data_IF_979316811815
#
_entry.id   IF_979316811815
#
_cell.length_a   1.000
_cell.length_b   1.000
_cell.length_c   1.000
_cell.angle_alpha   90.00
_cell.angle_beta   90.00
_cell.angle_gamma   90.00
#
_symmetry.space_group_name_H-M   'P 1'
#
loop_
_entity.id
_entity.type
_entity.pdbx_description
1 polymer ?
#
# COMPACT_ATOMS: atom_id res chain seq x y z
N UNK A 1 -7.47 18.22 2.18
CA UNK A 1 -7.20 16.35 3.05
C UNK A 1 -7.09 15.68 1.82
N UNK A 2 -5.93 14.98 1.23
CA UNK A 2 -5.82 13.73 0.45
C UNK A 2 -6.13 12.90 1.41
N UNK A 3 -7.34 12.05 0.24
CA UNK A 3 -7.88 10.67 0.93
C UNK A 3 -6.92 9.48 0.57
N UNK A 4 -5.86 8.98 1.66
CA UNK A 4 -5.32 7.78 0.62
C UNK A 4 -6.63 6.58 0.76
N UNK A 5 -6.58 5.84 0.15
CA UNK A 5 -7.73 5.31 -0.89
C UNK A 5 -7.98 4.28 0.33
N UNK A 6 -6.98 3.79 1.15
CA UNK A 6 -7.02 2.60 1.97
C UNK A 6 -8.30 3.22 3.42
N UNK A 7 -8.26 4.07 3.42
CA UNK A 7 -8.98 5.08 4.60
C UNK A 7 -10.95 5.45 4.42
N UNK A 8 -10.45 6.07 3.07
CA UNK A 8 -11.59 7.12 2.36
C UNK A 8 -11.82 6.73 1.13
N UNK A 9 -12.56 5.72 0.47
CA UNK A 9 -13.19 5.69 -0.52
C UNK A 9 -14.10 6.53 -1.60
N UNK A 10 -14.54 7.48 -0.37
CA UNK A 10 -15.35 8.44 -0.96
C UNK A 10 -14.57 9.65 -1.62
N UNK A 11 -13.36 10.06 -1.10
CA UNK A 11 -12.58 11.21 -1.33
C UNK A 11 -11.41 10.48 -1.80
N UNK A 12 -11.41 10.54 -3.18
CA UNK A 12 -10.57 9.63 -3.78
C UNK A 12 -9.92 11.23 -4.96
N UNK A 13 -8.67 11.66 -4.98
CA UNK A 13 -7.65 12.63 -5.89
C UNK A 13 -7.11 11.83 -6.53
N UNK A 14 -6.80 12.93 -7.64
CA UNK A 14 -6.17 12.70 -8.91
C UNK A 14 -4.75 11.62 -8.36
N UNK A 15 -4.16 11.84 -7.44
CA UNK A 15 -2.74 11.10 -6.72
C UNK A 15 -3.43 9.35 -6.25
N UNK A 16 -4.13 9.83 -5.88
CA UNK A 16 -4.89 7.99 -5.49
C UNK A 16 -4.98 7.29 -6.97
N UNK A 17 -5.71 8.41 -7.70
CA UNK A 17 -6.06 7.17 -8.94
C UNK A 17 -5.11 7.04 -10.21
N UNK A 18 -3.98 7.81 -9.90
CA UNK A 18 -2.61 7.57 -10.55
C UNK A 18 -2.15 6.16 -9.59
N UNK A 19 -2.12 6.47 -8.19
CA UNK A 19 -1.31 5.06 -7.43
C UNK A 19 -2.52 3.94 -7.67
N UNK A 20 -3.87 4.24 -7.88
CA UNK A 20 -4.44 2.87 -8.34
C UNK A 20 -4.04 2.17 -9.79
N UNK A 21 -3.37 2.96 -10.54
CA UNK A 21 -3.10 2.40 -11.74
C UNK A 21 -2.33 1.63 -11.45
N UNK A 22 -1.39 1.24 -10.39
CA UNK A 22 -0.25 0.25 -10.13
C UNK A 22 -0.75 -1.16 -9.40
N UNK A 23 -0.62 -2.25 -10.18
CA UNK A 23 -1.00 -3.53 -9.58
C UNK A 23 0.15 -3.92 -8.42
N UNK A 24 1.23 -3.53 -8.20
CA UNK A 24 2.50 -3.50 -7.77
C UNK A 24 3.47 -2.32 -7.68
N UNK A 25 3.83 -2.01 -6.27
CA UNK A 25 4.49 -1.06 -6.27
C UNK A 25 6.09 -1.41 -4.82
N UNK A 26 6.48 -0.40 -5.10
CA UNK A 26 7.77 -0.67 -4.56
C UNK A 26 7.56 -0.63 -2.47
N UNK A 27 8.19 -0.44 -1.84
CA UNK A 27 8.66 -0.30 -0.54
C UNK A 27 8.69 1.09 -0.21
N UNK A 28 9.27 2.11 -1.07
CA UNK A 28 9.31 3.46 -0.86
C UNK A 28 7.76 4.32 -1.51
N UNK A 29 7.11 3.75 -2.60
CA UNK A 29 6.14 4.25 -3.10
C UNK A 29 5.13 4.04 -2.00
N UNK A 30 4.79 2.31 -1.39
CA UNK A 30 3.96 1.99 -0.05
C UNK A 30 4.65 3.24 1.30
N UNK A 31 5.38 3.19 1.14
CA UNK A 31 6.08 4.31 2.29
C UNK A 31 5.29 5.78 2.56
N UNK A 32 5.47 6.07 0.85
CA UNK A 32 5.62 7.72 0.11
C UNK A 32 3.88 7.67 -0.09
N UNK A 33 2.95 6.82 -0.14
CA UNK A 33 1.51 6.84 -0.12
C UNK A 33 0.98 7.03 0.78
N UNK A 34 1.33 5.45 1.68
CA UNK A 34 0.39 5.09 2.76
C UNK A 34 0.75 6.19 4.05
N UNK A 35 1.65 7.01 3.60
CA UNK A 35 2.17 7.42 5.04
C UNK A 35 2.78 6.97 6.19
N UNK A 36 3.37 5.76 6.02
CA UNK A 36 3.48 4.85 6.83
C UNK A 36 5.01 4.99 6.85
N UNK A 37 5.98 4.16 7.66
CA UNK A 37 7.91 4.24 7.66
C UNK A 37 7.70 3.15 6.81
N UNK A 38 9.05 3.02 6.20
CA UNK A 38 9.53 1.74 5.70
C UNK A 38 9.42 0.65 6.42
N UNK A 39 9.94 0.83 7.63
CA UNK A 39 10.17 -0.31 8.24
C UNK A 39 8.46 -1.35 8.51
N UNK A 40 7.70 0.27 9.36
CA UNK A 40 6.38 -0.52 9.13
C UNK A 40 5.87 -1.41 8.11
N UNK A 41 5.70 -0.56 7.33
CA UNK A 41 5.37 -1.08 5.70
C UNK A 41 6.13 -2.48 5.44
N UNK A 42 7.43 -2.55 5.10
CA UNK A 42 8.00 -3.89 4.97
C UNK A 42 7.89 -4.75 6.20
N UNK A 43 7.27 -5.13 7.10
CA UNK A 43 6.95 -5.77 8.56
C UNK A 43 5.43 -6.28 7.62
N UNK A 44 4.69 -5.31 7.53
CA UNK A 44 2.89 -5.46 7.68
C UNK A 44 3.09 -6.12 5.98
N UNK A 45 3.76 -5.94 5.41
CA UNK A 45 3.57 -6.49 3.86
C UNK A 45 4.20 -7.65 3.90
N UNK A 46 5.03 -8.13 4.94
CA UNK A 46 5.69 -9.37 5.16
C UNK A 46 4.65 -10.16 5.74
N UNK A 47 3.93 -9.78 7.08
CA UNK A 47 2.31 -10.45 7.57
C UNK A 47 1.68 -10.57 6.65
N UNK A 48 0.87 -10.05 5.96
CA UNK A 48 0.22 -10.11 4.72
C UNK A 48 0.45 -11.11 3.34
N UNK A 49 1.32 -11.22 3.29
CA UNK A 49 2.45 -12.23 2.23
C UNK A 49 2.02 -11.65 0.95
N UNK A 50 1.95 -9.78 0.60
CA UNK A 50 2.33 -9.14 -0.31
C UNK A 50 3.31 -9.21 -1.08
N UNK A 51 3.93 -9.58 -0.84
CA UNK A 51 5.70 -9.47 -1.01
C UNK A 51 5.97 -10.35 -2.23
N UNK A 52 6.05 -9.68 -3.51
CA UNK A 52 6.69 -10.64 -4.62
C UNK A 52 8.13 -10.07 -5.41
N UNK A 53 8.88 -11.57 -5.25
CA UNK A 53 10.20 -11.25 -5.44
C UNK A 53 10.35 -11.24 -7.12
N UNK A 54 10.89 -10.24 -7.98
CA UNK A 54 11.38 -10.23 -9.35
C UNK A 54 13.10 -10.24 -9.50
N UNK A 55 13.81 -11.00 -9.51
CA UNK A 55 15.10 -11.05 -9.55
C UNK A 55 15.57 -10.00 -8.29
N UNK A 56 16.45 -9.14 -8.31
CA UNK A 56 16.70 -8.37 -7.34
C UNK A 56 15.28 -7.12 -6.67
N UNK A 57 14.36 -7.29 -7.74
CA UNK A 57 13.41 -5.99 -7.19
C UNK A 57 12.24 -6.53 -6.42
N UNK A 58 12.03 -5.79 -5.04
CA UNK A 58 11.30 -6.52 -4.53
C UNK A 58 9.55 -5.56 -4.61
N UNK A 59 8.66 -6.36 -4.77
CA UNK A 59 7.39 -5.44 -5.04
C UNK A 59 6.29 -5.95 -3.84
N UNK A 60 5.76 -5.23 -3.53
CA UNK A 60 4.06 -4.68 -2.52
C UNK A 60 3.25 -5.37 -3.79
N UNK A 61 2.08 -6.40 -3.86
CA UNK A 61 0.79 -6.48 -4.37
C UNK A 61 0.01 -5.83 -3.80
N UNK A 62 -0.58 -4.75 -4.44
CA UNK A 62 -1.04 -3.38 -3.58
C UNK A 62 -2.57 -4.19 -2.76
N UNK A 63 -3.08 -4.79 -3.85
CA UNK A 63 -4.48 -5.22 -3.12
C UNK A 63 -4.43 -6.25 -2.00
N UNK A 64 -3.57 -6.84 -2.06
CA UNK A 64 -3.66 -7.72 -0.63
C UNK A 64 -3.13 -7.09 0.35
N UNK A 65 -2.38 -5.48 0.24
CA UNK A 65 -1.58 -4.89 1.34
C UNK A 65 -2.61 -3.96 1.60
N UNK A 66 -3.94 -3.29 0.75
CA UNK A 66 -4.92 -3.15 0.82
C UNK A 66 -5.77 -3.04 2.09
N UNK A 67 -6.33 -4.38 1.44
CA UNK A 67 -7.20 -5.26 2.26
C UNK A 67 -6.52 -5.40 3.73
N UNK A 68 -5.40 -5.63 4.07
CA UNK A 68 -4.80 -6.07 5.07
C UNK A 68 -4.84 -4.59 6.08
N UNK A 69 -4.82 -3.22 5.61
CA UNK A 69 -4.82 -1.93 6.45
C UNK A 69 -6.12 -2.11 6.69
N UNK A 70 -7.14 -2.20 5.83
CA UNK A 70 -8.61 -1.78 5.83
C UNK A 70 -9.17 -3.18 7.14
N UNK A 71 -8.72 -4.05 7.43
CA UNK A 71 -8.56 -5.02 8.92
C UNK A 71 -8.20 -4.85 9.75
N UNK A 72 -6.82 -3.94 9.60
CA UNK A 72 -6.57 -3.76 11.13
C UNK A 72 -7.20 -2.48 11.39
N UNK A 73 -7.84 -1.71 10.57
CA UNK A 73 -8.35 -0.34 11.27
C UNK A 73 -10.01 -0.46 11.90
N UNK A 74 -10.57 -1.80 11.47
CA UNK A 74 -12.07 -2.08 12.09
C UNK A 74 -11.83 -2.73 13.13
N UNK A 75 -10.36 -2.05 14.33
CA UNK A 75 -10.51 -2.55 15.45
C UNK A 75 -10.70 -0.77 16.37
#
# INVERSE_FOLDING_TARGET
MSGSVWMFSDQIDDEDMDFMRHEFVTYSMASDYYGLGLKPVTRMAHECGAIYKIGRKILIRRSIFEEYLRQQRKI
#
